data_IF_576480492281
#
_entry.id   IF_576480492281
#
_cell.length_a   1.000
_cell.length_b   1.000
_cell.length_c   1.000
_cell.angle_alpha   90.00
_cell.angle_beta   90.00
_cell.angle_gamma   90.00
#
_symmetry.space_group_name_H-M   'P 1'
#
loop_
_entity.id
_entity.type
_entity.pdbx_description
1 polymer ?
#
# COMPACT_ATOMS: atom_id res chain seq x y z
N UNK A 1 -34.19 -13.21 11.19
CA UNK A 1 -33.01 -13.36 11.46
C UNK A 1 -31.54 -12.81 10.30
N UNK A 2 -31.47 -11.78 10.00
CA UNK A 2 -30.65 -11.76 8.75
C UNK A 2 -29.22 -12.05 9.33
N UNK A 3 -28.35 -12.92 8.97
CA UNK A 3 -26.74 -13.34 9.07
C UNK A 3 -26.17 -12.28 8.52
N UNK A 4 -26.31 -10.75 9.15
CA UNK A 4 -25.03 -10.09 8.45
C UNK A 4 -23.94 -10.55 8.97
N UNK A 5 -23.21 -10.79 7.55
CA UNK A 5 -22.00 -11.61 7.36
C UNK A 5 -20.69 -10.48 8.44
N UNK A 6 -19.64 -10.72 9.42
CA UNK A 6 -18.97 -10.22 10.06
C UNK A 6 -18.17 -8.86 9.19
N UNK A 7 -18.03 -9.23 8.00
CA UNK A 7 -17.69 -7.98 6.95
C UNK A 7 -17.97 -7.14 6.37
N UNK A 8 -19.19 -7.01 6.87
CA UNK A 8 -20.54 -5.72 6.69
C UNK A 8 -20.43 -5.15 7.99
N UNK A 9 -20.10 -5.41 8.79
CA UNK A 9 -20.29 -4.74 10.47
C UNK A 9 -18.65 -4.09 10.34
N UNK A 10 -17.85 -4.41 9.36
CA UNK A 10 -16.24 -3.87 9.24
C UNK A 10 -15.89 -3.31 7.97
N UNK A 11 -17.05 -2.65 7.04
CA UNK A 11 -16.98 -2.08 5.87
C UNK A 11 -17.10 -0.85 5.86
N UNK A 12 -15.94 0.07 5.40
CA UNK A 12 -16.05 1.17 5.52
C UNK A 12 -16.46 1.69 3.52
N UNK A 13 -17.36 2.65 3.51
CA UNK A 13 -17.97 3.11 2.02
C UNK A 13 -17.08 4.50 1.85
N UNK A 14 -16.74 4.23 0.58
CA UNK A 14 -16.26 5.89 0.15
C UNK A 14 -17.60 6.74 -0.57
N UNK A 15 -17.44 7.87 -0.34
CA UNK A 15 -18.88 8.65 -0.48
C UNK A 15 -18.43 9.16 -2.18
N UNK A 16 -17.03 9.54 -1.69
CA UNK A 16 -16.07 10.58 -2.85
C UNK A 16 -15.03 10.25 -2.92
N UNK A 17 -14.14 10.79 -4.09
CA UNK A 17 -12.26 10.34 -4.56
C UNK A 17 -12.36 11.85 -5.09
N UNK A 18 -11.25 12.43 -4.66
CA UNK A 18 -10.33 13.80 -5.63
C UNK A 18 -9.05 13.27 -5.55
N UNK A 19 -8.67 13.23 -6.82
CA UNK A 19 -6.79 13.59 -7.18
C UNK A 19 -6.25 14.66 -6.80
N UNK A 20 -5.36 14.65 -6.24
CA UNK A 20 -4.14 15.59 -5.86
C UNK A 20 -3.03 15.88 -6.93
N UNK A 21 -2.96 14.07 -6.91
CA UNK A 21 -1.26 14.30 -8.17
C UNK A 21 -1.58 12.73 -8.80
N UNK A 22 -1.34 12.92 -10.22
CA UNK A 22 -1.58 11.71 -10.93
C UNK A 22 -0.43 11.68 -12.04
N UNK A 23 0.73 11.12 -11.33
CA UNK A 23 2.26 10.99 -12.29
C UNK A 23 2.19 9.26 -12.49
N UNK A 24 3.26 9.00 -13.36
CA UNK A 24 3.22 8.13 -13.99
C UNK A 24 4.00 7.25 -12.61
N UNK A 25 4.21 7.48 -11.59
CA UNK A 25 5.00 6.82 -10.45
C UNK A 25 4.24 6.28 -9.96
N UNK A 26 3.19 7.38 -9.11
CA UNK A 26 1.65 6.97 -8.03
C UNK A 26 0.72 7.68 -8.64
N UNK A 27 -0.74 7.55 -8.35
CA UNK A 27 -2.00 8.39 -7.91
C UNK A 27 -2.03 8.87 -6.26
N UNK A 28 -1.79 9.84 -6.36
CA UNK A 28 -2.17 10.74 -4.51
C UNK A 28 -3.94 11.15 -4.80
N UNK A 29 -4.81 10.54 -3.99
CA UNK A 29 -5.85 11.36 -3.83
C UNK A 29 -6.48 11.47 -2.55
N UNK A 30 -7.62 11.87 -2.41
CA UNK A 30 -8.30 12.59 -0.83
C UNK A 30 -9.47 11.57 -1.10
N UNK A 31 -9.50 10.62 0.02
CA UNK A 31 -11.07 9.74 -0.41
C UNK A 31 -11.94 9.92 1.06
N UNK A 32 -13.38 10.96 0.95
CA UNK A 32 -14.17 10.79 1.82
C UNK A 32 -14.83 9.18 2.48
N UNK A 33 -14.22 8.74 4.02
CA UNK A 33 -14.66 8.11 3.77
C UNK A 33 -15.95 7.86 5.09
N UNK A 34 -16.50 6.67 5.23
CA UNK A 34 -17.23 6.65 6.56
C UNK A 34 -17.45 5.46 7.44
N UNK A 35 -16.96 5.46 8.57
CA UNK A 35 -16.95 3.81 8.82
C UNK A 35 -18.31 3.57 8.61
N UNK A 36 -18.23 1.85 9.83
CA UNK A 36 -19.47 1.32 9.90
C UNK A 36 -20.56 1.95 11.32
N UNK A 37 -19.84 2.88 12.24
CA UNK A 37 -20.48 3.45 13.34
C UNK A 37 -20.62 5.21 13.11
N UNK A 38 -20.92 5.28 11.44
CA UNK A 38 -20.95 6.51 11.18
C UNK A 38 -19.95 7.43 11.47
N UNK A 39 -19.04 7.33 11.73
CA UNK A 39 -18.17 8.50 11.65
C UNK A 39 -17.57 8.43 10.05
N UNK A 40 -17.84 10.33 9.72
CA UNK A 40 -16.74 10.25 8.50
C UNK A 40 -15.50 10.95 8.51
N UNK A 41 -14.90 11.16 7.20
CA UNK A 41 -13.50 12.16 7.76
C UNK A 41 -12.64 12.18 6.28
N UNK A 42 -11.96 13.19 5.83
CA UNK A 42 -11.14 12.58 4.71
C UNK A 42 -9.77 11.00 4.98
N UNK A 43 -9.39 10.82 3.69
CA UNK A 43 -8.24 9.62 3.93
C UNK A 43 -7.35 10.19 2.91
N UNK A 44 -6.44 10.32 3.05
CA UNK A 44 -5.47 10.40 1.99
C UNK A 44 -4.99 8.65 1.61
N UNK A 45 -5.06 9.02 0.19
CA UNK A 45 -4.77 7.60 -0.34
C UNK A 45 -3.78 7.51 -1.46
N UNK A 46 -2.71 6.61 -1.42
CA UNK A 46 -1.59 6.55 -2.51
C UNK A 46 -1.69 5.16 -3.14
N UNK A 47 -2.02 5.25 -4.00
CA UNK A 47 -1.72 4.16 -5.24
C UNK A 47 -0.82 4.03 -6.12
N UNK A 48 0.31 3.02 -5.51
CA UNK A 48 1.44 2.91 -6.45
C UNK A 48 1.38 1.43 -7.67
N UNK A 49 2.19 1.48 -8.29
CA UNK A 49 2.36 0.37 -9.46
C UNK A 49 2.83 -1.07 -8.59
N UNK A 50 2.17 -2.16 -9.02
CA UNK A 50 2.39 -3.21 -8.75
C UNK A 50 4.14 -3.96 -8.16
N UNK A 51 4.45 -4.17 -7.54
CA UNK A 51 5.90 -4.61 -7.75
C UNK A 51 5.81 -6.55 -6.80
N UNK A 52 6.87 -6.42 -7.53
CA UNK A 52 7.42 -8.27 -7.21
C UNK A 52 8.77 -8.40 -6.33
N UNK A 53 8.66 -8.94 -5.32
CA UNK A 53 9.66 -8.98 -4.68
C UNK A 53 10.38 -10.47 -4.99
N UNK A 54 12.04 -10.78 -5.10
CA UNK A 54 12.23 -12.29 -5.40
C UNK A 54 13.29 -12.50 -4.62
N UNK A 55 13.23 -13.46 -3.63
CA UNK A 55 14.00 -14.13 -3.04
C UNK A 55 14.85 -15.44 -3.25
N UNK A 56 16.14 -15.25 -3.72
CA UNK A 56 17.20 -16.40 -4.08
C UNK A 56 17.95 -16.87 -3.15
N UNK A 57 17.40 -17.70 -2.75
CA UNK A 57 18.43 -19.08 -1.66
C UNK A 57 19.43 -19.84 -2.51
N UNK A 58 20.54 -20.05 -1.86
CA UNK A 58 21.11 -21.05 -2.28
C UNK A 58 21.50 -22.23 -1.43
N UNK A 59 22.33 -23.34 -1.64
CA UNK A 59 22.28 -24.94 -1.00
C UNK A 59 22.66 -24.81 0.43
N UNK A 60 22.93 -23.25 1.28
CA UNK A 60 23.37 -22.90 2.41
C UNK A 60 22.48 -22.30 2.97
N UNK A 61 20.81 -22.05 2.35
CA UNK A 61 19.53 -21.03 3.17
C UNK A 61 20.07 -19.62 3.22
N UNK A 62 21.08 -19.04 2.01
CA UNK A 62 21.97 -17.74 2.09
C UNK A 62 20.83 -16.92 1.03
N UNK A 63 20.47 -15.74 1.48
CA UNK A 63 19.82 -14.98 0.44
C UNK A 63 20.52 -13.94 -0.37
N UNK A 64 20.21 -13.90 -1.73
CA UNK A 64 20.97 -12.85 -2.54
C UNK A 64 20.53 -11.55 -2.01
N UNK A 65 21.00 -10.39 -2.06
CA UNK A 65 20.90 -9.21 -1.25
C UNK A 65 21.25 -8.19 -2.39
N UNK A 66 20.82 -7.20 -2.73
CA UNK A 66 21.21 -6.19 -3.39
C UNK A 66 21.77 -4.50 -2.33
N UNK A 67 23.01 -4.50 -2.59
CA UNK A 67 23.38 -2.50 -1.90
C UNK A 67 22.99 -1.73 -2.56
N UNK A 68 21.99 -0.86 -2.42
CA UNK A 68 21.48 0.16 -2.85
C UNK A 68 21.08 1.39 -1.87
N UNK A 69 21.56 2.55 -2.57
CA UNK A 69 21.71 3.56 -2.18
C UNK A 69 20.06 4.05 -2.03
N UNK A 70 19.68 4.40 -1.45
CA UNK A 70 18.14 5.20 -1.03
C UNK A 70 18.22 6.41 -0.39
N UNK A 71 17.64 7.71 -1.76
CA UNK A 71 18.13 8.51 -1.14
C UNK A 71 17.27 9.48 -0.78
N UNK A 72 16.01 8.62 -0.48
CA UNK A 72 14.61 9.11 -0.03
C UNK A 72 14.98 9.80 1.52
N UNK A 73 15.80 8.77 2.29
CA UNK A 73 16.55 8.88 3.67
C UNK A 73 17.75 8.58 3.82
N UNK A 74 18.64 8.76 2.78
CA UNK A 74 20.08 8.91 2.58
C UNK A 74 20.71 8.07 3.11
N UNK A 75 20.54 6.86 3.11
CA UNK A 75 21.22 5.63 3.65
C UNK A 75 21.41 4.36 1.87
N UNK A 76 22.63 3.59 2.40
CA UNK A 76 22.88 1.90 1.99
C UNK A 76 22.12 1.22 2.71
N UNK A 77 21.22 0.45 2.11
CA UNK A 77 20.06 -0.27 2.75
C UNK A 77 21.00 -1.88 1.79
N UNK A 78 21.15 -2.82 2.37
CA UNK A 78 20.57 -4.80 1.34
C UNK A 78 19.12 -4.40 1.73
N UNK A 79 18.73 -5.05 0.16
CA UNK A 79 17.45 -5.59 -0.27
C UNK A 79 17.47 -6.39 -0.90
N UNK A 80 16.24 -6.70 -0.77
CA UNK A 80 15.65 -8.12 -1.83
C UNK A 80 15.28 -6.97 -3.74
N UNK A 81 15.78 -8.18 -4.21
CA UNK A 81 15.63 -7.71 -6.05
C UNK A 81 13.75 -7.09 -5.99
N UNK A 82 13.36 -6.30 -6.68
CA UNK A 82 12.23 -6.33 -7.09
C UNK A 82 11.74 -5.48 -8.16
N UNK A 83 10.76 -5.76 -8.61
CA UNK A 83 10.63 -5.29 -10.28
C UNK A 83 9.98 -3.20 -9.94
#
# INVERSE_FOLDING_TARGET
>A
MRDEQPTELTRWTIHGERIVDDTRRARLSIAEVELPDGVRFEQYVIRAPRSAIVAVLDDRERLLLMRRHRFVFDRWVWELPRT
#
